data_IF_371268420417
#
_entry.id   IF_371268420417
#
_cell.length_a   1.000
_cell.length_b   1.000
_cell.length_c   1.000
_cell.angle_alpha   90.00
_cell.angle_beta   90.00
_cell.angle_gamma   90.00
#
_symmetry.space_group_name_H-M   'P 1'
#
loop_
_entity.id
_entity.type
_entity.pdbx_description
1 polymer ?
#
# COMPACT_ATOMS: atom_id res chain seq x y z
N UNK A 1 20.13 5.69 -6.25
CA UNK A 1 20.63 6.56 -4.87
C UNK A 1 19.57 7.25 -4.57
N UNK A 2 18.89 7.50 -3.20
CA UNK A 2 17.80 7.86 -3.13
C UNK A 2 18.13 9.77 -2.87
N UNK A 3 17.44 11.02 -3.04
CA UNK A 3 18.17 11.61 -3.14
C UNK A 3 18.58 12.94 -1.81
N UNK A 4 18.38 11.98 -0.74
CA UNK A 4 19.43 12.12 0.46
C UNK A 4 20.31 11.21 1.12
N UNK A 5 20.43 9.82 0.61
CA UNK A 5 20.96 8.76 0.26
C UNK A 5 20.44 8.07 1.91
N UNK A 6 19.75 8.36 2.73
CA UNK A 6 19.24 8.44 4.16
C UNK A 6 18.55 6.57 4.00
N UNK A 7 18.79 5.43 4.36
CA UNK A 7 18.27 4.57 4.86
C UNK A 7 16.88 4.72 6.19
N UNK A 8 15.85 4.38 5.56
CA UNK A 8 15.28 3.94 6.70
C UNK A 8 14.06 2.84 6.69
N UNK A 9 13.60 2.61 7.54
CA UNK A 9 12.85 1.42 8.40
C UNK A 9 11.65 1.68 8.53
N UNK A 10 10.88 1.06 7.52
CA UNK A 10 9.44 1.20 8.18
C UNK A 10 8.43 0.29 8.19
N UNK A 11 7.77 0.32 9.64
CA UNK A 11 6.98 -0.90 10.24
C UNK A 11 5.89 -1.09 9.31
N UNK A 12 5.41 -2.55 8.75
CA UNK A 12 4.74 -2.89 7.85
C UNK A 12 3.26 -3.21 9.08
N UNK A 13 2.33 -2.36 8.66
CA UNK A 13 1.05 -2.49 9.57
C UNK A 13 0.78 -4.37 9.47
N UNK A 14 -0.05 -5.00 10.39
CA UNK A 14 -0.24 -6.79 10.47
C UNK A 14 -1.42 -6.62 9.36
N UNK A 15 -2.10 -5.69 8.83
CA UNK A 15 -3.10 -5.54 8.46
C UNK A 15 -2.38 -5.53 6.34
N UNK A 16 -1.74 -5.30 6.37
CA UNK A 16 -0.60 -5.07 5.10
C UNK A 16 -0.02 -6.53 5.00
N UNK A 17 0.56 -7.31 5.84
CA UNK A 17 1.41 -8.69 5.81
C UNK A 17 0.77 -9.67 5.13
N UNK A 18 -0.83 -10.10 4.87
CA UNK A 18 -0.95 -11.23 4.13
C UNK A 18 -1.38 -10.55 3.00
N UNK A 19 -1.42 -9.05 2.14
CA UNK A 19 -1.24 -9.43 0.72
C UNK A 19 -0.23 -9.15 0.70
N UNK A 20 1.00 -8.84 1.22
CA UNK A 20 2.38 -8.85 0.63
C UNK A 20 2.94 -10.30 0.78
N UNK A 21 2.07 -11.19 1.36
CA UNK A 21 2.76 -12.60 1.57
C UNK A 21 1.70 -13.33 0.25
N UNK A 22 0.92 -13.07 0.33
CA UNK A 22 0.36 -13.63 -1.48
C UNK A 22 0.81 -13.18 -2.70
N UNK A 23 0.72 -11.33 -2.73
CA UNK A 23 1.63 -11.48 -3.57
C UNK A 23 2.83 -11.63 -3.79
N UNK A 24 3.69 -11.88 -3.28
CA UNK A 24 5.30 -12.94 -3.51
C UNK A 24 5.06 -14.03 -3.59
N UNK A 25 3.98 -14.98 -3.11
CA UNK A 25 3.83 -16.43 -3.43
C UNK A 25 3.64 -16.01 -5.46
N UNK A 26 2.13 -15.42 -5.29
CA UNK A 26 1.88 -15.21 -7.20
C UNK A 26 2.93 -14.49 -7.86
N UNK A 27 4.39 -13.68 -7.34
CA UNK A 27 5.74 -13.36 -7.68
C UNK A 27 6.17 -14.36 -8.42
N UNK A 28 6.42 -15.20 -7.46
CA UNK A 28 7.20 -16.25 -7.71
C UNK A 28 6.49 -17.48 -8.86
N UNK A 29 5.69 -17.51 -8.75
CA UNK A 29 4.40 -18.26 -9.89
C UNK A 29 4.51 -18.13 -10.77
N UNK A 30 5.13 -16.40 -11.30
CA UNK A 30 5.33 -15.74 -12.54
C UNK A 30 6.53 -15.87 -12.86
N UNK A 31 7.37 -15.92 -11.66
CA UNK A 31 8.78 -16.53 -12.48
C UNK A 31 8.86 -17.68 -13.21
N UNK A 32 8.51 -18.63 -12.98
CA UNK A 32 8.33 -19.68 -13.75
C UNK A 32 7.13 -20.12 -14.44
N UNK A 33 6.56 -18.94 -15.19
CA UNK A 33 5.98 -18.66 -16.07
C UNK A 33 6.28 -18.95 -17.87
N UNK A 34 7.56 -18.43 -17.56
CA UNK A 34 8.22 -18.28 -19.13
C UNK A 34 7.86 -16.89 -19.54
N UNK A 35 7.00 -16.04 -19.03
CA UNK A 35 6.87 -14.61 -19.41
C UNK A 35 7.19 -13.52 -18.55
N UNK A 36 8.21 -14.35 -17.78
CA UNK A 36 8.80 -13.27 -16.42
C UNK A 36 10.32 -12.74 -17.20
N UNK A 37 10.18 -11.32 -17.47
CA UNK A 37 11.34 -10.75 -18.36
C UNK A 37 11.90 -9.57 -17.83
N UNK A 38 11.96 -9.72 -16.36
CA UNK A 38 13.17 -8.20 -16.04
C UNK A 38 13.86 -7.89 -16.48
N UNK A 39 14.12 -6.45 -16.56
CA UNK A 39 15.24 -6.05 -16.99
C UNK A 39 16.89 -6.56 -16.28
N UNK A 40 17.87 -6.52 -16.53
CA UNK A 40 19.12 -6.87 -15.31
C UNK A 40 19.40 -6.10 -14.79
N UNK A 41 19.47 -6.37 -13.35
CA UNK A 41 19.21 -5.98 -12.00
C UNK A 41 17.90 -5.32 -11.46
N UNK A 42 17.08 -6.18 -12.07
CA UNK A 42 15.84 -5.46 -11.69
C UNK A 42 14.86 -7.10 -11.51
N UNK A 43 15.38 -7.67 -11.08
CA UNK A 43 14.82 -9.22 -11.09
C UNK A 43 14.14 -9.90 -9.82
N UNK A 44 14.83 -9.08 -8.83
CA UNK A 44 14.19 -9.13 -7.14
C UNK A 44 13.46 -8.39 -6.88
N UNK A 45 12.97 -7.01 -7.51
CA UNK A 45 12.24 -6.07 -7.10
C UNK A 45 10.75 -6.83 -6.46
N UNK A 46 10.20 -6.18 -5.18
CA UNK A 46 9.14 -6.78 -4.55
C UNK A 46 7.91 -6.34 -5.41
N UNK A 47 7.66 -4.85 -5.73
CA UNK A 47 6.77 -4.70 -7.19
C UNK A 47 7.14 -4.71 -8.24
N UNK A 48 6.29 -5.21 -8.97
CA UNK A 48 6.43 -5.54 -10.14
C UNK A 48 5.48 -6.04 -11.26
N UNK A 49 5.27 -6.22 -12.21
CA UNK A 49 4.19 -6.26 -13.20
C UNK A 49 4.24 -7.45 -13.23
N UNK A 50 3.16 -8.59 -13.92
CA UNK A 50 2.82 -10.02 -14.00
C UNK A 50 4.63 -10.55 -14.96
N UNK A 51 5.10 -9.67 -16.13
CA UNK A 51 6.05 -10.27 -16.79
C UNK A 51 7.46 -9.81 -15.99
N UNK A 52 7.15 -9.14 -14.72
CA UNK A 52 8.51 -8.87 -14.28
C UNK A 52 9.72 -7.60 -14.06
N UNK A 53 8.56 -6.67 -14.87
CA UNK A 53 8.96 -5.02 -15.14
C UNK A 53 8.64 -4.36 -13.81
N UNK A 54 9.71 -3.52 -13.63
CA UNK A 54 9.43 -2.34 -12.52
C UNK A 54 8.35 -1.98 -12.65
N UNK A 55 7.13 -1.78 -11.73
CA UNK A 55 6.45 -0.51 -12.11
C UNK A 55 6.78 0.72 -12.01
N UNK A 56 6.02 1.76 -12.81
CA UNK A 56 6.25 3.29 -12.83
C UNK A 56 5.03 3.67 -12.05
N UNK A 57 5.70 4.89 -11.51
CA UNK A 57 4.56 5.55 -11.13
C UNK A 57 3.13 6.39 -12.07
N UNK A 58 3.52 6.23 -12.85
CA UNK A 58 2.02 5.90 -14.70
C UNK A 58 1.18 5.11 -14.01
N UNK A 59 1.69 3.61 -13.89
CA UNK A 59 1.21 2.26 -13.95
C UNK A 59 0.62 2.06 -12.33
N UNK A 60 1.46 2.80 -11.07
CA UNK A 60 0.35 2.60 -9.83
C UNK A 60 -0.56 3.88 -10.19
N UNK A 61 -0.70 4.67 -10.68
CA UNK A 61 -2.04 5.85 -10.58
C UNK A 61 -2.70 5.52 -11.37
N UNK A 62 -3.02 4.30 -12.67
CA UNK A 62 -3.25 3.81 -13.39
C UNK A 62 -4.05 2.88 -12.34
N UNK A 63 -3.30 1.86 -11.75
CA UNK A 63 -3.74 0.66 -10.76
C UNK A 63 -4.91 1.46 -9.50
N UNK A 64 -4.72 2.38 -8.88
CA UNK A 64 -4.69 3.40 -8.17
C UNK A 64 -5.90 4.35 -8.48
N UNK A 65 -6.61 4.22 -9.92
CA UNK A 65 -7.80 4.56 -10.14
C UNK A 65 -8.82 3.61 -10.50
N UNK A 66 -8.21 1.97 -10.82
CA UNK A 66 -8.73 0.98 -11.01
C UNK A 66 -9.83 0.56 -9.57
N UNK A 67 -8.62 0.87 -8.89
CA UNK A 67 -9.41 0.57 -7.14
C UNK A 67 -10.27 1.81 -6.43
N UNK A 68 -10.33 2.72 -7.08
CA UNK A 68 -10.69 3.51 -6.60
C UNK A 68 -12.28 3.49 -7.60
N UNK A 69 -12.77 3.33 -8.92
CA UNK A 69 -13.19 3.15 -9.52
C UNK A 69 -14.59 1.63 -8.93
N UNK A 70 -13.69 0.56 -8.50
CA UNK A 70 -14.26 -0.14 -7.94
C UNK A 70 -14.85 0.07 -6.24
N UNK A 71 -13.98 0.52 -5.53
CA UNK A 71 -14.48 0.67 -4.20
C UNK A 71 -15.66 1.51 -4.65
N UNK A 72 -16.25 2.42 -5.50
CA UNK A 72 -17.04 3.36 -5.13
C UNK A 72 -18.21 3.45 -6.20
N UNK A 73 -17.82 2.33 -6.86
CA UNK A 73 -19.24 1.73 -8.22
C UNK A 73 -20.50 2.20 -7.58
N UNK A 74 -21.05 1.39 -6.41
CA UNK A 74 -22.28 1.75 -5.54
C UNK A 74 -22.60 3.10 -4.54
N UNK A 75 -21.19 4.05 -5.13
CA UNK A 75 -21.13 5.27 -4.30
C UNK A 75 -21.83 6.47 -5.69
N UNK A 76 -22.65 7.42 -4.81
CA UNK A 76 -23.12 8.50 -5.74
C UNK A 76 -21.95 9.32 -5.90
N UNK A 77 -21.93 9.67 -7.44
CA UNK A 77 -21.03 10.41 -7.87
C UNK A 77 -20.51 11.73 -7.61
N UNK A 78 -21.44 12.23 -6.89
CA UNK A 78 -21.28 13.68 -6.06
C UNK A 78 -20.61 13.31 -4.37
N UNK A 79 -20.27 11.98 -4.03
CA UNK A 79 -19.82 11.66 -2.85
C UNK A 79 -18.44 10.98 -3.23
N UNK A 80 -18.14 10.60 -4.81
CA UNK A 80 -16.80 10.07 -5.08
C UNK A 80 -15.51 10.72 -4.62
N UNK A 81 -14.71 10.05 -4.38
CA UNK A 81 -13.54 11.00 -3.58
C UNK A 81 -12.27 10.42 -5.23
N UNK A 82 -11.78 11.22 -5.66
CA UNK A 82 -11.23 11.94 -6.63
C UNK A 82 -9.61 11.84 -6.62
N UNK A 83 -8.91 12.05 -5.43
CA UNK A 83 -7.50 12.27 -5.30
C UNK A 83 -6.42 11.07 -5.65
N UNK A 84 -5.50 11.40 -6.01
CA UNK A 84 -4.39 10.52 -6.54
C UNK A 84 -3.68 9.58 -5.86
N UNK A 85 -3.27 8.32 -6.15
CA UNK A 85 -1.95 8.08 -5.62
C UNK A 85 -1.18 8.45 -4.24
N UNK A 86 -0.67 9.75 -5.09
CA UNK A 86 0.58 10.71 -3.99
C UNK A 86 0.02 10.97 -2.84
N UNK A 87 -1.75 11.51 -2.77
CA UNK A 87 -2.31 11.89 -2.14
C UNK A 87 -2.21 11.17 -0.49
N UNK A 88 -2.33 9.41 -0.70
CA UNK A 88 -2.82 8.73 0.08
C UNK A 88 -1.67 8.70 1.04
N UNK A 89 -0.36 9.56 0.54
CA UNK A 89 1.21 9.65 1.67
C UNK A 89 0.42 11.02 2.70
N UNK A 90 -0.52 11.76 2.10
CA UNK A 90 -1.14 13.25 3.13
C UNK A 90 -2.05 12.77 3.75
N UNK A 91 -3.03 11.96 3.51
CA UNK A 91 -3.90 10.90 4.45
C UNK A 91 -3.10 10.24 5.47
N UNK A 92 -1.91 9.42 5.09
CA UNK A 92 -1.43 9.28 6.28
C UNK A 92 -0.64 9.68 7.22
N UNK A 93 -0.15 10.77 6.78
CA UNK A 93 0.61 11.68 7.90
C UNK A 93 -0.74 12.23 8.52
N UNK A 94 -1.99 13.03 8.13
CA UNK A 94 -2.46 13.49 8.39
C UNK A 94 -3.44 12.25 9.98
N UNK A 95 -3.59 10.93 9.43
CA UNK A 95 -3.88 10.10 10.14
C UNK A 95 -3.40 9.90 11.35
N UNK A 96 -1.85 10.15 11.57
CA UNK A 96 -0.40 9.83 12.62
C UNK A 96 -0.48 10.58 13.18
N UNK A 97 -0.69 11.78 12.38
CA UNK A 97 -0.62 13.16 14.01
C UNK A 97 -2.10 13.49 14.30
N UNK A 98 -3.20 13.17 13.71
CA UNK A 98 -4.55 13.31 14.76
C UNK A 98 -4.84 12.19 15.61
N UNK A 99 -4.41 10.97 15.66
CA UNK A 99 -3.66 10.00 16.30
C UNK A 99 -2.81 10.40 17.67
N UNK A 100 -1.88 11.90 17.44
CA UNK A 100 -1.23 12.02 18.47
C UNK A 100 0.64 11.44 18.47
N UNK A 101 0.42 11.24 17.35
CA UNK A 101 2.28 10.76 17.19
C UNK A 101 3.15 11.98 17.11
N UNK A 102 4.45 11.96 17.55
CA UNK A 102 5.10 13.10 17.49
C UNK A 102 5.12 13.39 16.12
N UNK A 103 5.00 14.72 15.78
CA UNK A 103 5.63 14.98 14.46
C UNK A 103 7.03 15.15 13.96
N UNK A 104 7.87 14.68 14.93
CA UNK A 104 9.69 14.28 14.52
C UNK A 104 9.45 12.72 14.31
N UNK A 105 8.55 11.98 14.52
CA UNK A 105 8.74 10.60 14.13
C UNK A 105 7.80 10.61 13.37
N UNK A 106 6.74 10.75 12.83
CA UNK A 106 5.91 10.96 11.36
C UNK A 106 6.85 11.40 10.17
N UNK A 107 7.58 12.57 10.87
CA UNK A 107 8.54 13.25 9.63
C UNK A 107 9.65 12.53 9.67
N UNK A 108 10.44 11.43 10.03
CA UNK A 108 11.46 10.62 9.99
C UNK A 108 10.78 9.16 9.26
N UNK A 109 9.75 8.69 9.64
CA UNK A 109 9.17 7.79 8.91
C UNK A 109 8.62 8.05 7.41
N UNK A 110 7.82 9.40 6.92
CA UNK A 110 8.17 9.95 5.82
C UNK A 110 8.98 10.40 5.12
N UNK A 111 10.67 10.44 6.25
CA UNK A 111 11.55 10.99 5.20
C UNK A 111 11.49 12.27 4.63
N UNK A 112 10.84 13.41 5.58
CA UNK A 112 10.72 14.89 5.41
C UNK A 112 11.68 15.60 6.63
N UNK A 113 11.77 16.76 6.32
CA UNK A 113 12.33 17.43 7.74
C UNK A 113 11.06 18.09 8.14
N UNK A 114 10.50 18.37 9.37
CA UNK A 114 9.24 18.81 9.90
C UNK A 114 8.99 20.27 9.32
N UNK A 115 9.75 20.89 8.60
CA UNK A 115 9.39 22.04 8.24
C UNK A 115 8.69 22.03 6.41
N UNK A 116 8.95 20.80 6.33
CA UNK A 116 8.51 20.29 4.64
C UNK A 116 7.15 19.81 5.02
N UNK A 117 7.33 18.76 6.57
CA UNK A 117 5.72 18.21 6.47
C UNK A 117 4.96 19.13 7.17
N UNK A 118 4.81 19.85 7.78
CA UNK A 118 4.08 21.11 8.56
C UNK A 118 3.86 22.01 6.97
N UNK A 119 4.84 22.41 6.06
CA UNK A 119 3.95 22.99 5.03
C UNK A 119 3.15 22.53 4.26
N UNK A 120 3.39 21.27 3.56
CA UNK A 120 2.50 19.98 2.83
C UNK A 120 1.83 19.25 3.53
N UNK A 121 1.24 19.15 4.72
CA UNK A 121 0.74 18.24 5.11
C UNK A 121 -0.22 18.32 6.04
N UNK A 122 0.16 20.05 6.94
CA UNK A 122 -1.01 20.35 8.03
C UNK A 122 -1.70 21.30 7.19
N UNK A 123 -1.60 22.08 6.08
CA UNK A 123 -2.79 22.32 5.33
C UNK A 123 -3.69 22.04 4.77
N UNK A 124 -3.75 20.57 4.54
CA UNK A 124 -4.89 19.52 4.96
C UNK A 124 -6.28 19.43 5.13
N UNK A 125 -5.64 19.88 6.30
CA UNK A 125 -6.60 19.83 7.94
C UNK A 125 -7.66 20.39 7.92
N UNK A 126 -7.82 21.59 6.61
CA UNK A 126 -8.56 22.38 6.96
C UNK A 126 -9.65 22.61 5.28
N UNK A 127 -9.53 20.93 4.95
CA UNK A 127 -10.06 20.68 3.43
C UNK A 127 -11.13 20.08 3.81
N UNK A 128 -12.53 19.87 3.25
CA UNK A 128 -13.72 19.15 3.34
C UNK A 128 -13.49 17.82 2.89
N UNK A 129 -12.44 17.39 2.52
CA UNK A 129 -12.17 16.24 2.20
C UNK A 129 -11.81 14.64 3.07
N UNK A 130 -11.62 15.41 4.67
CA UNK A 130 -11.64 14.51 5.54
C UNK A 130 -12.36 13.86 6.17
N UNK A 131 -13.86 14.76 6.32
CA UNK A 131 -14.89 13.82 6.30
C UNK A 131 -15.43 12.79 5.23
N UNK A 132 -15.48 13.08 4.54
CA UNK A 132 -15.75 12.01 3.02
C UNK A 132 -14.01 10.78 3.01
N UNK A 133 -13.26 11.00 3.80
CA UNK A 133 -12.09 9.81 3.57
C UNK A 133 -12.63 9.00 5.08
N UNK A 134 -12.71 9.60 6.29
CA UNK A 134 -13.08 8.96 7.19
C UNK A 134 -14.18 7.88 7.05
N UNK A 135 -15.02 8.36 6.13
CA UNK A 135 -16.44 7.85 5.67
C UNK A 135 -15.85 6.59 4.79
N UNK A 136 -14.96 7.10 3.63
CA UNK A 136 -14.66 5.54 2.63
C UNK A 136 -14.08 4.59 3.77
N UNK A 137 -12.97 5.53 4.69
CA UNK A 137 -12.22 4.54 5.96
C UNK A 137 -13.25 2.77 6.02
N UNK A 138 -14.30 3.67 7.01
CA UNK A 138 -15.32 2.76 7.59
C UNK A 138 -15.92 1.84 6.68
N UNK A 139 -15.89 2.39 5.12
CA UNK A 139 -16.88 1.10 4.39
C UNK A 139 -15.38 0.27 3.81
N UNK A 140 -14.43 0.25 3.47
CA UNK A 140 -13.10 0.01 3.56
C UNK A 140 -13.29 -1.64 4.32
N UNK A 141 -13.40 -0.85 5.64
CA UNK A 141 -13.06 -1.77 6.55
C UNK A 141 -14.37 -2.86 6.68
N UNK A 142 -15.23 -2.07 6.73
CA UNK A 142 -16.47 -2.69 6.72
C UNK A 142 -16.22 -4.03 5.14
N UNK A 143 -15.52 -3.91 3.99
CA UNK A 143 -15.60 -4.49 2.87
C UNK A 143 -14.28 -5.78 3.01
N UNK A 144 -13.34 -5.47 3.85
CA UNK A 144 -12.17 -6.39 4.03
C UNK A 144 -13.24 -7.13 5.43
N UNK A 145 -14.11 -6.85 6.53
CA UNK A 145 -14.56 -7.87 7.40
C UNK A 145 -15.48 -9.20 6.66
N UNK A 146 -16.07 -8.20 5.84
CA UNK A 146 -17.19 -9.07 4.87
C UNK A 146 -16.24 -10.00 4.36
N UNK A 147 -15.24 -10.13 3.49
CA UNK A 147 -14.69 -10.53 2.30
C UNK A 147 -13.52 -10.91 3.09
N UNK A 148 -13.18 -11.20 3.91
CA UNK A 148 -11.97 -11.71 5.38
C UNK A 148 -12.66 -13.22 5.77
N UNK A 149 -14.15 -13.36 5.84
CA UNK A 149 -14.55 -14.04 6.51
C UNK A 149 -14.50 -15.46 5.12
N UNK A 150 -14.61 -15.18 3.82
CA UNK A 150 -15.26 -15.89 2.77
C UNK A 150 -13.42 -16.66 2.47
N UNK A 151 -12.15 -16.14 3.23
CA UNK A 151 -11.14 -16.57 2.92
C UNK A 151 -10.83 -17.45 4.59
N UNK A 152 -11.43 -16.96 5.78
CA UNK A 152 -11.47 -17.91 6.87
C UNK A 152 -11.78 -19.74 6.79
N UNK A 153 -12.30 -20.02 5.89
CA UNK A 153 -13.12 -21.09 5.53
C UNK A 153 -11.72 -22.35 4.47
N UNK A 154 -10.93 -21.76 4.56
CA UNK A 154 -10.16 -22.52 3.87
C UNK A 154 -8.61 -22.80 4.89
N UNK A 155 -8.35 -22.53 5.87
CA UNK A 155 -7.26 -22.51 6.52
C UNK A 155 -7.19 -23.75 6.94
N UNK A 156 -7.31 -24.91 6.92
CA UNK A 156 -6.94 -26.19 7.05
C UNK A 156 -5.75 -27.05 5.94
N UNK A 157 -5.23 -26.43 5.16
CA UNK A 157 -4.22 -26.47 4.35
C UNK A 157 -3.29 -25.73 4.63
N UNK A 158 -2.60 -24.72 5.43
CA UNK A 158 -1.04 -24.96 5.65
C UNK A 158 -0.25 -26.02 5.91
N UNK A 159 0.51 -26.15 4.84
CA UNK A 159 1.92 -26.82 5.75
C UNK A 159 2.71 -26.43 6.28
N UNK A 160 2.61 -27.21 7.08
CA UNK A 160 3.92 -26.72 8.63
C UNK A 160 5.50 -26.52 7.60
N UNK A 161 6.32 -26.00 8.11
CA UNK A 161 7.37 -25.26 8.36
C UNK A 161 8.53 -26.55 7.95
N UNK A 162 8.98 -27.06 6.57
CA UNK A 162 9.48 -27.88 5.93
C UNK A 162 10.21 -27.72 4.75
N UNK A 163 10.11 -26.35 4.64
CA UNK A 163 10.41 -25.66 2.98
C UNK A 163 12.22 -24.93 3.53
N UNK A 164 12.82 -24.49 4.39
CA UNK A 164 13.99 -24.13 4.65
C UNK A 164 15.18 -24.75 5.53
N UNK A 165 15.26 -26.05 5.72
CA UNK A 165 16.29 -26.94 5.60
C UNK A 165 16.81 -27.83 4.50
N UNK A 166 17.42 -27.30 3.37
CA UNK A 166 18.19 -28.23 2.69
C UNK A 166 18.83 -27.21 2.11
N UNK A 167 20.34 -26.82 2.42
CA UNK A 167 21.24 -26.84 0.90
C UNK A 167 22.73 -25.96 1.86
N UNK A 168 23.22 -26.53 3.37
CA UNK A 168 24.73 -26.37 3.35
C UNK A 168 25.41 -27.40 3.25
#
# INVERSE_FOLDING_TARGET
MTKTGQTRVVEMPNVMWPAFLQWSIRRNELMKSGQWHPKPGMENLVLTSETGRALRQQDDSKLWRGVLTEAQKDILESQRVTWTMAFNRHIAVTLLRDAGINENLVAAMMGHNIAIEDRHYYQSQLSAQAAATAQLHGEIQRYMQQHTAATALRDNDVPTDEWFNEEA
#
